data_IF_870021436703
#
_entry.id   IF_870021436703
#
_cell.length_a   1.000
_cell.length_b   1.000
_cell.length_c   1.000
_cell.angle_alpha   90.00
_cell.angle_beta   90.00
_cell.angle_gamma   90.00
#
_symmetry.space_group_name_H-M   'P 1'
#
loop_
_entity.id
_entity.type
_entity.pdbx_description
1 polymer ?
#
# COMPACT_ATOMS: atom_id res chain seq x y z
N UNK A 1 -15.40 -2.95 -9.91
CA UNK A 1 -14.72 -3.83 -8.30
C UNK A 1 -16.08 -4.30 -7.34
N UNK A 2 -16.98 -3.78 -7.82
CA UNK A 2 -18.53 -4.38 -7.21
C UNK A 2 -18.83 -6.22 -7.26
N UNK A 3 -18.11 -6.76 -8.25
CA UNK A 3 -18.17 -8.23 -8.28
C UNK A 3 -16.93 -8.38 -6.98
N UNK A 4 -15.77 -7.60 -6.81
CA UNK A 4 -14.50 -8.12 -5.44
C UNK A 4 -15.39 -8.15 -4.51
N UNK A 5 -16.31 -6.57 -4.38
CA UNK A 5 -16.91 -6.92 -2.84
C UNK A 5 -17.81 -7.87 -2.50
N UNK A 6 -19.16 -8.07 -3.65
CA UNK A 6 -19.78 -8.91 -3.23
C UNK A 6 -18.52 -10.27 -2.80
N UNK A 7 -17.75 -10.82 -3.45
CA UNK A 7 -16.76 -12.20 -2.88
C UNK A 7 -16.22 -12.03 -1.29
N UNK A 8 -16.09 -10.20 -1.32
CA UNK A 8 -15.26 -10.11 0.16
C UNK A 8 -16.59 -10.10 0.83
N UNK A 9 -17.43 -9.67 0.69
CA UNK A 9 -19.45 -10.33 1.33
C UNK A 9 -19.02 -11.60 1.59
N UNK A 10 -18.91 -12.37 0.58
CA UNK A 10 -19.14 -14.19 0.73
C UNK A 10 -17.93 -14.41 1.64
N UNK A 11 -16.90 -14.11 1.40
CA UNK A 11 -15.73 -14.40 2.42
C UNK A 11 -15.55 -14.04 3.98
N UNK A 12 -16.42 -12.98 4.22
CA UNK A 12 -16.65 -12.24 5.75
C UNK A 12 -15.49 -11.17 5.86
N UNK A 13 -14.40 -10.69 4.40
CA UNK A 13 -13.86 -9.78 4.87
C UNK A 13 -14.20 -8.92 5.87
N UNK A 14 -13.43 -8.03 6.47
CA UNK A 14 -13.97 -6.61 7.01
C UNK A 14 -13.17 -5.36 6.33
N UNK A 15 -12.33 -5.06 5.28
CA UNK A 15 -11.82 -4.34 4.75
C UNK A 15 -11.52 -4.81 3.52
N UNK A 16 -11.55 -4.01 2.39
CA UNK A 16 -11.09 -3.97 1.21
C UNK A 16 -9.53 -2.84 0.98
N UNK A 17 -8.97 -3.52 0.02
CA UNK A 17 -7.69 -2.43 -0.25
C UNK A 17 -8.26 -2.23 -1.74
N UNK A 18 -8.17 -0.85 -1.72
CA UNK A 18 -8.12 -0.08 -3.16
C UNK A 18 -6.24 0.14 -3.99
N UNK A 19 -6.45 -0.75 -4.84
CA UNK A 19 -5.05 -0.21 -5.34
C UNK A 19 -5.02 1.09 -6.61
N UNK A 20 -5.10 2.51 -6.20
CA UNK A 20 -5.41 3.79 -6.95
C UNK A 20 -5.58 4.00 -8.36
N UNK A 21 -4.31 2.66 -9.06
CA UNK A 21 -3.69 2.69 -10.34
C UNK A 21 -3.02 4.28 -10.55
N UNK A 22 -2.92 4.69 -11.86
CA UNK A 22 -1.98 6.29 -11.92
C UNK A 22 -0.74 5.80 -12.83
N UNK A 23 -0.73 4.97 -13.58
CA UNK A 23 0.67 4.19 -13.70
C UNK A 23 0.51 4.47 -15.14
N UNK A 24 2.11 5.11 -15.33
CA UNK A 24 2.16 5.16 -16.89
C UNK A 24 3.45 5.19 -17.43
N UNK A 25 3.84 4.34 -18.52
CA UNK A 25 5.46 4.59 -18.97
C UNK A 25 6.09 5.78 -18.26
N UNK A 26 5.67 6.84 -18.55
CA UNK A 26 6.32 8.11 -18.25
C UNK A 26 5.76 9.22 -17.71
N UNK A 27 5.47 9.96 -16.75
CA UNK A 27 4.43 10.69 -16.00
C UNK A 27 4.27 12.12 -17.30
N UNK A 28 4.78 12.48 -17.94
CA UNK A 28 4.95 13.18 -18.77
C UNK A 28 3.53 12.85 -20.07
N UNK A 29 2.74 11.75 -19.81
CA UNK A 29 1.42 11.17 -20.69
C UNK A 29 0.86 11.14 -20.12
N UNK A 30 0.68 11.73 -18.51
CA UNK A 30 -1.03 11.85 -18.02
C UNK A 30 -0.99 12.70 -17.11
N UNK A 31 -1.87 13.82 -16.81
CA UNK A 31 -2.66 14.71 -15.92
C UNK A 31 -3.24 13.92 -15.00
N UNK A 32 -1.83 14.09 -13.90
CA UNK A 32 -2.29 13.84 -12.37
C UNK A 32 -3.58 14.13 -12.07
N UNK A 33 -4.26 15.69 -12.17
CA UNK A 33 -5.54 16.12 -11.55
C UNK A 33 -6.39 15.44 -12.22
N UNK A 34 -6.43 14.76 -13.71
CA UNK A 34 -7.70 14.21 -14.19
C UNK A 34 -7.26 13.10 -13.66
N UNK A 35 -6.30 12.28 -13.44
CA UNK A 35 -6.02 10.79 -13.47
C UNK A 35 -6.77 10.60 -11.78
N UNK A 36 -6.49 11.77 -11.05
CA UNK A 36 -7.18 12.10 -9.51
C UNK A 36 -8.66 11.75 -9.70
N UNK A 37 -9.22 13.13 -10.45
CA UNK A 37 -10.76 13.22 -10.20
C UNK A 37 -11.58 11.71 -10.97
N UNK A 38 -10.70 11.01 -11.94
CA UNK A 38 -11.32 9.51 -12.02
C UNK A 38 -11.21 9.03 -10.90
N UNK A 39 -10.62 8.77 -10.23
CA UNK A 39 -10.02 7.95 -9.07
C UNK A 39 -11.29 8.41 -8.09
N UNK A 40 -11.60 9.31 -7.68
CA UNK A 40 -12.52 9.85 -6.69
C UNK A 40 -13.53 9.70 -7.31
N UNK A 41 -14.41 9.80 -8.51
CA UNK A 41 -15.10 9.44 -8.58
C UNK A 41 -16.28 8.08 -8.23
N UNK A 42 -14.82 7.51 -9.04
CA UNK A 42 -14.86 5.53 -8.78
C UNK A 42 -15.25 5.13 -7.11
N UNK A 43 -14.00 5.85 -6.35
CA UNK A 43 -13.89 5.80 -4.83
C UNK A 43 -15.55 6.37 -4.30
N UNK A 44 -15.94 6.94 -4.89
CA UNK A 44 -17.29 7.59 -4.20
C UNK A 44 -18.33 6.71 -4.85
N UNK A 45 -18.38 6.45 -5.58
CA UNK A 45 -19.61 5.01 -6.30
C UNK A 45 -18.72 3.91 -5.32
N UNK A 46 -17.66 3.36 -5.34
CA UNK A 46 -17.77 2.05 -4.76
C UNK A 46 -18.17 2.33 -3.32
N UNK A 47 -17.91 3.30 -2.28
CA UNK A 47 -17.41 3.46 -1.38
C UNK A 47 -19.21 3.26 -1.01
N UNK A 48 -20.01 3.48 -1.44
CA UNK A 48 -21.78 3.81 -1.32
C UNK A 48 -22.17 2.11 -1.07
N UNK A 49 -21.19 1.27 -1.74
CA UNK A 49 -21.88 -0.46 -2.04
C UNK A 49 -20.67 -0.81 -0.68
N UNK A 50 -19.80 -0.26 -0.39
CA UNK A 50 -19.02 -1.18 0.59
C UNK A 50 -19.45 -0.55 1.99
N UNK A 51 -20.24 0.35 2.15
CA UNK A 51 -20.62 0.58 3.62
C UNK A 51 -21.74 -0.31 3.30
N UNK A 52 -22.66 -0.55 2.49
CA UNK A 52 -23.90 -1.04 2.54
C UNK A 52 -23.89 -2.28 2.66
N UNK A 53 -22.12 -3.36 2.15
CA UNK A 53 -21.86 -4.23 2.72
C UNK A 53 -21.03 -4.69 4.11
N UNK A 54 -20.92 -3.65 5.09
CA UNK A 54 -20.29 -3.21 6.07
C UNK A 54 -19.21 -3.54 5.94
N UNK A 55 -17.73 -2.84 4.68
CA UNK A 55 -16.50 -3.63 4.58
C UNK A 55 -15.73 -2.30 4.65
N UNK A 56 -14.95 -2.05 5.31
CA UNK A 56 -13.87 -0.62 5.46
C UNK A 56 -13.56 -0.42 4.30
N UNK A 57 -13.09 0.07 3.65
CA UNK A 57 -12.56 0.64 2.60
C UNK A 57 -11.27 1.80 2.53
N UNK A 58 -10.42 0.70 2.14
CA UNK A 58 -9.39 1.77 2.05
C UNK A 58 -8.37 1.50 0.86
N UNK A 59 -7.67 2.90 0.39
CA UNK A 59 -6.92 3.07 -0.79
C UNK A 59 -5.38 3.08 -0.29
N UNK A 60 -4.65 2.55 -0.73
CA UNK A 60 -3.09 2.18 -0.86
C UNK A 60 -2.22 3.15 -1.23
N UNK A 61 -1.25 3.64 -0.80
CA UNK A 61 0.36 4.95 -1.66
C UNK A 61 0.38 4.14 -2.31
N UNK A 62 1.10 4.10 -3.49
CA UNK A 62 2.32 4.12 -4.57
C UNK A 62 3.57 4.36 -4.46
N UNK A 63 4.20 3.63 -5.10
CA UNK A 63 5.72 3.56 -5.06
C UNK A 63 6.14 5.01 -6.20
N UNK A 64 7.00 5.71 -6.47
CA UNK A 64 7.68 5.78 -7.62
C UNK A 64 7.63 5.43 -9.00
N UNK A 65 7.94 4.55 -8.88
CA UNK A 65 8.67 3.55 -9.84
C UNK A 65 7.58 1.92 -9.66
N UNK A 66 6.56 2.22 -10.42
CA UNK A 66 5.80 0.41 -10.53
C UNK A 66 6.23 -0.46 -11.03
N UNK A 67 6.61 -1.67 -10.86
CA UNK A 67 6.73 -2.58 -11.74
C UNK A 67 5.44 -3.42 -12.88
N UNK A 68 5.43 -2.69 -13.59
CA UNK A 68 4.36 -3.39 -14.25
C UNK A 68 5.08 -4.51 -15.11
N UNK A 69 3.91 -5.51 -14.72
CA UNK A 69 4.16 -7.00 -15.59
C UNK A 69 3.07 -7.34 -16.69
N UNK A 70 3.27 -7.29 -17.95
CA UNK A 70 2.06 -7.32 -19.10
C UNK A 70 1.48 -8.47 -18.56
N UNK A 71 0.49 -8.72 -19.25
CA UNK A 71 -1.25 -9.53 -18.80
C UNK A 71 -0.88 -11.24 -19.68
N UNK A 72 0.09 -10.76 -20.94
CA UNK A 72 0.57 -11.56 -22.05
C UNK A 72 1.68 -12.52 -21.81
N UNK A 73 2.17 -12.32 -20.89
CA UNK A 73 3.53 -12.47 -20.32
C UNK A 73 4.82 -11.89 -20.83
N UNK A 74 4.51 -10.94 -21.20
CA UNK A 74 5.91 -9.81 -21.95
C UNK A 74 6.75 -9.65 -20.55
N UNK A 75 8.05 -8.89 -20.70
CA UNK A 75 8.99 -8.77 -19.98
C UNK A 75 8.29 -7.54 -19.16
N UNK A 76 8.68 -7.59 -17.93
CA UNK A 76 8.19 -7.04 -16.91
C UNK A 76 8.98 -5.40 -17.11
N UNK A 77 8.25 -4.16 -16.83
CA UNK A 77 8.29 -3.14 -17.39
C UNK A 77 8.25 -2.26 -16.09
N UNK A 78 9.36 -1.03 -16.34
CA UNK A 78 9.26 -0.13 -15.32
C UNK A 78 8.49 1.08 -15.59
N UNK A 79 7.21 1.04 -14.78
CA UNK A 79 6.52 2.53 -14.95
C UNK A 79 6.48 3.79 -13.78
N UNK A 80 5.91 4.73 -14.07
CA UNK A 80 5.73 5.68 -12.94
C UNK A 80 4.14 5.73 -12.55
N UNK A 81 4.27 6.26 -11.43
CA UNK A 81 2.95 6.26 -10.74
C UNK A 81 2.74 8.22 -10.77
N UNK A 82 1.74 8.33 -11.08
CA UNK A 82 1.31 10.13 -11.26
C UNK A 82 0.21 10.30 -9.64
N UNK A 83 -0.20 9.33 -9.16
CA UNK A 83 -1.00 9.78 -7.88
C UNK A 83 -0.80 8.68 -7.17
N UNK A 84 -1.07 9.49 -5.93
CA UNK A 84 -1.03 8.72 -4.10
C UNK A 84 0.42 8.08 -3.78
N UNK A 85 1.32 9.20 -4.53
CA UNK A 85 3.03 8.53 -4.20
C UNK A 85 3.45 8.96 -2.84
N UNK A 86 3.01 10.23 -2.49
CA UNK A 86 3.05 11.37 -1.32
C UNK A 86 1.92 11.42 0.04
N UNK A 87 2.80 11.53 0.94
CA UNK A 87 1.79 11.72 1.85
C UNK A 87 0.39 13.13 1.86
N UNK A 88 0.67 13.58 0.96
CA UNK A 88 -0.37 15.21 0.86
C UNK A 88 -1.08 14.44 0.14
N UNK A 89 -0.83 13.86 -1.13
CA UNK A 89 -1.81 13.32 -2.38
C UNK A 89 -2.66 12.65 -1.63
N UNK A 90 -2.99 11.99 -0.48
CA UNK A 90 -4.14 11.38 0.41
C UNK A 90 -4.79 12.25 1.29
N UNK A 91 -4.66 13.25 0.94
CA UNK A 91 -5.91 14.19 1.85
C UNK A 91 -7.21 14.07 0.85
N UNK A 92 -6.75 14.00 -0.12
CA UNK A 92 -7.92 14.71 -0.76
C UNK A 92 -8.90 13.12 -0.72
N UNK A 93 -8.36 12.12 -0.44
CA UNK A 93 -9.25 10.93 -0.60
C UNK A 93 -10.43 10.84 0.68
N UNK A 94 -9.85 11.56 1.86
CA UNK A 94 -10.36 11.77 3.44
C UNK A 94 -12.04 11.36 3.52
N UNK A 95 -12.71 12.27 2.33
CA UNK A 95 -14.24 12.54 2.52
C UNK A 95 -14.72 11.35 1.43
N UNK A 96 -13.92 10.33 0.81
CA UNK A 96 -14.20 9.19 0.10
C UNK A 96 -14.14 8.18 0.20
N UNK A 97 -13.53 7.78 1.38
CA UNK A 97 -12.62 6.20 2.26
C UNK A 97 -12.94 6.26 3.13
N UNK A 98 -12.99 5.11 3.98
CA UNK A 98 -12.54 4.97 5.66
C UNK A 98 -11.61 5.24 6.22
N UNK A 99 -10.67 4.86 5.15
CA UNK A 99 -9.52 5.28 5.69
C UNK A 99 -7.95 4.77 4.64
N UNK A 100 -6.61 4.27 5.11
CA UNK A 100 -5.78 4.30 4.09
C UNK A 100 -4.82 2.48 4.45
N UNK A 101 -4.70 2.40 3.04
CA UNK A 101 -3.82 1.48 3.33
C UNK A 101 -2.01 1.75 3.40
N UNK A 102 -1.28 1.60 4.29
CA UNK A 102 0.03 2.17 4.55
C UNK A 102 0.73 1.09 3.58
N UNK A 103 1.57 1.01 2.43
CA UNK A 103 2.14 0.15 1.91
C UNK A 103 3.78 0.78 2.46
N UNK A 104 4.65 0.31 3.08
CA UNK A 104 5.30 0.75 4.03
C UNK A 104 6.54 0.73 2.78
N UNK A 105 6.73 -0.34 1.80
CA UNK A 105 8.00 -0.44 0.65
C UNK A 105 7.54 0.90 -0.03
N UNK A 106 5.97 0.57 -0.41
CA UNK A 106 5.70 2.41 -1.48
C UNK A 106 5.99 3.53 -0.51
N UNK A 107 5.84 3.52 0.23
CA UNK A 107 6.09 4.87 1.56
C UNK A 107 8.03 4.99 1.52
N UNK A 108 8.37 4.40 1.39
CA UNK A 108 10.04 4.36 1.68
C UNK A 108 10.37 4.58 -0.17
N UNK A 109 9.85 4.06 -1.03
CA UNK A 109 10.17 4.74 -2.39
C UNK A 109 9.43 5.44 -3.26
N UNK A 110 8.99 6.44 -2.26
CA UNK A 110 8.14 7.70 -3.01
C UNK A 110 9.16 8.54 -3.88
N UNK A 111 10.15 8.42 -4.01
CA UNK A 111 11.17 9.15 -5.20
C UNK A 111 12.27 7.92 -5.37
N UNK A 112 12.60 8.40 -6.01
CA UNK A 112 14.06 7.60 -6.56
C UNK A 112 15.26 7.66 -5.29
N UNK A 113 15.02 8.41 -5.03
CA UNK A 113 16.11 8.21 -3.50
C UNK A 113 16.08 7.23 -2.60
N UNK A 114 14.43 7.13 -2.15
CA UNK A 114 14.12 6.13 -0.80
C UNK A 114 13.99 7.16 0.16
N UNK A 115 13.80 6.57 1.55
CA UNK A 115 14.18 7.10 2.60
C UNK A 115 12.66 7.43 3.02
N UNK A 116 13.20 7.44 4.90
CA UNK A 116 12.33 7.32 5.77
C UNK A 116 11.55 8.15 6.07
N UNK A 117 12.23 9.44 5.35
CA UNK A 117 11.28 10.75 5.80
C UNK A 117 9.71 10.70 5.22
N UNK A 118 9.84 10.15 4.01
CA UNK A 118 8.23 9.85 3.13
C UNK A 118 7.24 8.81 4.16
N UNK A 119 7.78 7.92 4.94
CA UNK A 119 6.79 6.92 5.72
C UNK A 119 6.84 8.00 7.29
N UNK A 120 7.18 8.48 7.71
CA UNK A 120 7.61 9.22 8.76
C UNK A 120 6.07 10.75 8.30
N UNK A 121 6.24 10.89 6.74
CA UNK A 121 5.48 11.97 6.28
C UNK A 121 4.15 11.40 6.60
N UNK A 122 3.99 9.82 5.83
CA UNK A 122 2.77 9.38 6.05
C UNK A 122 2.02 9.35 7.57
N UNK A 123 2.78 8.80 8.46
CA UNK A 123 2.79 8.41 10.37
C UNK A 123 1.92 9.86 11.00
N UNK A 124 3.49 10.85 10.35
CA UNK A 124 2.70 12.36 11.20
C UNK A 124 1.21 12.78 10.96
N UNK A 125 1.25 12.52 9.59
CA UNK A 125 -0.34 13.48 8.49
C UNK A 125 -1.57 12.44 8.92
N UNK A 126 -0.97 11.19 8.94
CA UNK A 126 -2.33 10.04 8.88
C UNK A 126 -2.32 9.08 9.44
N UNK A 127 -1.53 9.03 10.76
CA UNK A 127 -1.47 7.96 11.67
C UNK A 127 -3.20 7.71 12.09
N UNK A 128 -3.71 8.27 12.31
CA UNK A 128 -5.27 8.15 12.73
C UNK A 128 -6.25 7.18 11.37
N UNK A 129 -5.66 7.74 10.20
CA UNK A 129 -6.51 7.06 9.21
C UNK A 129 -5.79 5.89 8.52
N UNK A 130 -4.83 5.34 8.71
CA UNK A 130 -4.24 4.07 8.75
C UNK A 130 -4.93 2.52 9.47
N UNK A 131 -5.76 2.13 8.64
CA UNK A 131 -6.63 0.60 9.16
C UNK A 131 -5.53 -0.39 8.48
N UNK A 132 -5.16 -0.41 7.53
CA UNK A 132 -4.09 -1.71 7.16
C UNK A 132 -2.84 -1.17 6.46
N UNK A 133 -1.85 -2.37 6.57
CA UNK A 133 -0.60 -1.87 6.38
C UNK A 133 -0.37 -3.23 5.35
N UNK A 134 0.51 -2.97 4.68
CA UNK A 134 1.02 -3.76 3.55
C UNK A 134 2.86 -3.83 4.03
N UNK A 135 3.30 -4.61 4.64
CA UNK A 135 4.66 -4.73 5.45
C UNK A 135 5.83 -5.75 4.34
N UNK A 136 6.54 -4.67 4.01
CA UNK A 136 7.91 -5.10 3.79
C UNK A 136 8.88 -4.23 3.73
N UNK A 137 10.42 -4.81 3.29
CA UNK A 137 11.32 -3.86 2.96
C UNK A 137 11.43 -3.14 1.61
N UNK A 138 12.45 -2.16 1.49
CA UNK A 138 12.75 -1.72 0.42
C UNK A 138 14.50 -1.38 0.04
N UNK A 139 14.68 -0.81 -0.99
CA UNK A 139 15.84 -0.41 -1.25
C UNK A 139 16.12 0.60 -2.54
N UNK A 140 16.44 1.77 -2.44
CA UNK A 140 16.17 2.43 -3.93
C UNK A 140 17.32 1.84 -5.07
N UNK A 141 16.45 2.20 -6.22
CA UNK A 141 15.32 3.51 -6.65
C UNK A 141 14.12 2.59 -6.50
N UNK A 142 14.07 1.29 -6.84
CA UNK A 142 12.63 0.99 -6.94
C UNK A 142 12.96 -0.80 -6.75
N UNK A 143 13.66 -0.88 -5.85
CA UNK A 143 13.39 -2.46 -5.04
C UNK A 143 12.49 -2.93 -4.23
N UNK A 144 11.24 -2.82 -3.96
CA UNK A 144 10.28 -3.06 -3.81
C UNK A 144 9.92 -4.33 -3.57
N UNK A 145 8.98 -4.13 -2.19
CA UNK A 145 8.64 -6.35 -1.82
C UNK A 145 9.41 -6.56 -0.81
N UNK A 146 11.19 -6.38 -0.32
CA UNK A 146 11.90 -6.92 0.01
C UNK A 146 11.66 -7.76 0.97
N UNK A 147 12.52 -8.79 1.54
CA UNK A 147 11.97 -9.05 2.69
C UNK A 147 12.61 -8.65 4.01
N UNK A 148 11.77 -8.70 5.33
CA UNK A 148 12.21 -7.98 6.39
C UNK A 148 13.47 -8.27 6.62
N UNK A 149 14.34 -6.79 7.01
CA UNK A 149 15.66 -6.58 7.46
C UNK A 149 16.67 -7.05 6.27
N UNK A 150 16.17 -6.94 5.05
CA UNK A 150 17.02 -7.01 3.80
C UNK A 150 17.00 -5.64 2.82
N UNK A 151 16.38 -4.92 3.31
CA UNK A 151 16.33 -3.18 2.51
C UNK A 151 16.94 -2.01 3.56
N UNK A 152 15.98 -0.96 4.01
CA UNK A 152 16.63 -0.08 4.74
C UNK A 152 15.87 0.72 5.64
N UNK A 153 14.52 0.02 5.77
CA UNK A 153 13.53 0.52 6.26
C UNK A 153 13.50 0.64 7.71
N UNK A 154 13.25 1.39 8.63
CA UNK A 154 13.36 0.83 9.77
C UNK A 154 11.87 0.86 10.21
N UNK A 155 11.78 -0.90 9.99
CA UNK A 155 10.68 -1.60 10.58
C UNK A 155 10.26 -1.63 11.91
N UNK A 156 10.84 -1.33 12.77
CA UNK A 156 11.09 -1.34 14.19
C UNK A 156 10.74 0.17 14.58
N UNK A 157 10.63 1.63 13.96
CA UNK A 157 9.97 2.50 14.24
C UNK A 157 8.88 2.43 13.20
N UNK A 158 8.19 1.60 12.50
CA UNK A 158 6.88 1.80 12.00
C UNK A 158 6.05 1.31 12.66
N UNK A 159 6.45 -0.59 12.92
CA UNK A 159 5.81 -1.20 13.97
C UNK A 159 5.59 -0.30 15.40
N UNK A 160 6.31 0.60 15.86
CA UNK A 160 5.98 1.43 17.16
C UNK A 160 5.47 2.15 17.27
N UNK A 161 4.97 3.10 15.55
CA UNK A 161 3.89 3.91 15.88
C UNK A 161 2.46 3.86 15.43
N UNK A 162 2.31 2.25 15.75
CA UNK A 162 0.98 1.78 15.79
C UNK A 162 0.88 1.01 17.05
N UNK A 163 1.66 0.91 18.22
CA UNK A 163 1.19 0.77 19.32
C UNK A 163 0.28 1.48 19.94
N UNK A 164 -0.45 0.30 20.51
CA UNK A 164 -2.26 0.62 21.44
C UNK A 164 -2.93 1.19 20.12
N UNK A 165 -2.73 1.08 18.79
CA UNK A 165 -3.51 0.99 17.70
C UNK A 165 -4.12 0.03 17.37
N UNK A 166 -5.43 -0.22 17.01
CA UNK A 166 -5.95 -1.64 16.09
C UNK A 166 -5.64 -0.82 14.97
N UNK A 167 -4.85 -2.32 14.10
CA UNK A 167 -4.67 -1.71 12.87
C UNK A 167 -4.30 -3.46 12.07
N UNK A 168 -4.80 -3.25 11.14
CA UNK A 168 -4.19 -4.96 9.88
C UNK A 168 -3.36 -4.95 9.55
N UNK A 169 -2.75 -5.90 9.43
CA UNK A 169 -0.89 -5.70 8.62
C UNK A 169 -1.30 -6.92 8.35
N UNK A 170 -0.47 -6.64 6.65
CA UNK A 170 -0.12 -8.26 5.99
C UNK A 170 1.71 -8.11 5.31
N UNK A 171 2.04 -9.13 5.50
CA UNK A 171 3.40 -9.10 5.09
C UNK A 171 3.43 -9.21 3.34
N UNK A 172 3.55 -8.36 2.78
CA UNK A 172 3.69 -8.79 1.21
C UNK A 172 5.37 -8.61 0.31
N UNK A 173 5.77 -9.59 0.83
CA UNK A 173 7.39 -10.06 0.02
C UNK A 173 6.83 -10.18 -1.51
N UNK A 174 7.59 -9.79 -2.21
CA UNK A 174 7.68 -9.92 -3.47
C UNK A 174 8.12 -11.38 -4.04
N UNK A 175 7.31 -12.23 -4.55
CA UNK A 175 7.46 -13.40 -4.78
C UNK A 175 6.81 -14.39 -3.72
N UNK A 176 6.25 -13.85 -2.51
CA UNK A 176 6.66 -13.99 -1.15
C UNK A 176 5.48 -16.01 -0.95
N UNK A 177 4.66 -16.07 -2.42
CA UNK A 177 3.79 -17.28 -2.16
C UNK A 177 4.43 -18.21 -2.67
N UNK A 178 5.97 -17.95 -3.36
CA UNK A 178 6.66 -18.46 -4.29
C UNK A 178 7.16 -20.01 -3.09
N UNK A 179 7.41 -20.97 -3.15
CA UNK A 179 8.06 -22.37 -2.82
C UNK A 179 6.88 -22.62 -1.65
N UNK A 180 6.01 -22.61 -1.63
CA UNK A 180 4.43 -22.59 -0.69
C UNK A 180 4.93 -21.61 0.44
N UNK A 181 4.85 -20.47 0.44
CA UNK A 181 5.04 -19.35 1.09
C UNK A 181 6.13 -19.08 2.57
N UNK A 182 7.25 -20.05 1.79
CA UNK A 182 8.21 -19.64 3.12
C UNK A 182 8.78 -18.50 3.15
N UNK A 183 8.78 -17.53 2.32
CA UNK A 183 9.33 -16.13 2.22
C UNK A 183 8.23 -15.45 3.09
N UNK A 184 6.48 -15.65 2.64
CA UNK A 184 5.67 -14.95 3.11
C UNK A 184 6.22 -15.30 4.65
N UNK A 185 6.71 -16.84 5.46
CA UNK A 185 6.33 -17.43 6.82
C UNK A 185 7.75 -16.78 7.26
N UNK A 186 8.51 -16.56 6.59
CA UNK A 186 9.58 -15.73 7.33
C UNK A 186 10.18 -14.31 7.78
N UNK A 187 9.11 -13.71 7.09
CA UNK A 187 8.98 -12.09 7.20
C UNK A 187 7.61 -11.71 8.13
N UNK A 188 6.65 -12.89 8.63
CA UNK A 188 5.66 -13.13 9.96
C UNK A 188 6.92 -13.50 10.91
N UNK A 189 7.78 -14.50 10.79
CA UNK A 189 8.84 -14.45 11.86
C UNK A 189 9.30 -13.21 12.67
N UNK A 190 10.03 -12.71 11.79
CA UNK A 190 10.25 -11.48 11.59
C UNK A 190 10.09 -10.58 12.42
N UNK A 191 8.64 -9.90 11.75
CA UNK A 191 7.94 -9.21 12.41
C UNK A 191 7.53 -9.19 13.76
N UNK A 192 6.99 -10.87 14.32
CA UNK A 192 6.28 -10.66 15.39
C UNK A 192 7.86 -10.48 16.45
N UNK A 193 8.78 -10.87 15.83
CA UNK A 193 10.31 -10.67 16.65
C UNK A 193 10.69 -9.48 17.05
N UNK A 194 10.34 -8.55 16.11
CA UNK A 194 10.17 -7.43 16.41
C UNK A 194 9.22 -6.37 17.26
N UNK A 195 8.23 -6.98 16.89
CA UNK A 195 7.18 -6.62 18.27
C UNK A 195 7.42 -7.19 19.66
N UNK A 196 8.03 -7.97 19.80
CA UNK A 196 8.21 -9.15 21.10
C UNK A 196 9.44 -8.30 21.84
N UNK A 197 10.17 -7.70 21.02
CA UNK A 197 11.50 -7.06 21.45
C UNK A 197 11.65 -5.74 21.66
N UNK A 198 10.46 -4.74 21.12
CA UNK A 198 9.86 -3.34 21.54
C UNK A 198 8.47 -3.56 22.47
N UNK A 199 7.82 -4.33 22.34
CA UNK A 199 6.67 -4.59 23.62
C UNK A 199 7.29 -4.25 24.74
#
# INVERSE_FOLDING_TARGET
>A
MEATLAMAKEVGAILLVVHPGGITPTVDELDPGEGLDILVDELDHLHDHSIEAGILMTVENMPWYYHHKPLDGGEAQRWESTIMVGPDDMDVLAPHVDGMTLDVSHAFLHDPSGGMDAIEGFLDRHLDRILHLHLSDALPPDHEGLQIGEGLVDMEKVIRSFRGRQVTAVPEIMGGHRGGGLSFQRALKELRRIESTIA
#
